data_IF_193899740481
#
_entry.id   IF_193899740481
#
_cell.length_a   1.000
_cell.length_b   1.000
_cell.length_c   1.000
_cell.angle_alpha   90.00
_cell.angle_beta   90.00
_cell.angle_gamma   90.00
#
_symmetry.space_group_name_H-M   'P 1'
#
loop_
_entity.id
_entity.type
_entity.pdbx_description
1 polymer ?
#
# COMPACT_ATOMS: atom_id res chain seq x y z
N UNK A 1 -19.44 80.03 2.35
CA UNK A 1 -19.16 78.99 3.71
C UNK A 1 -20.83 78.18 3.81
N UNK A 2 -20.20 77.20 3.68
CA UNK A 2 -20.10 75.75 4.45
C UNK A 2 -21.05 76.11 6.24
N UNK A 3 -22.27 75.40 6.53
CA UNK A 3 -22.28 73.41 6.09
C UNK A 3 -24.12 73.64 6.06
N UNK A 4 -24.74 72.63 6.12
CA UNK A 4 -24.61 71.19 6.37
C UNK A 4 -25.50 70.14 6.06
N UNK A 5 -25.32 69.15 5.31
CA UNK A 5 -26.38 68.31 4.57
C UNK A 5 -26.42 66.87 5.71
N UNK A 6 -27.61 67.01 6.40
CA UNK A 6 -28.01 66.26 7.32
C UNK A 6 -27.76 64.55 6.99
N UNK A 7 -27.61 63.97 7.95
CA UNK A 7 -26.89 62.24 7.98
C UNK A 7 -28.23 61.45 8.30
N UNK A 8 -29.30 60.68 7.54
CA UNK A 8 -30.14 59.97 7.68
C UNK A 8 -30.39 58.44 7.42
N UNK A 9 -29.64 57.84 7.99
CA UNK A 9 -30.20 56.25 8.55
C UNK A 9 -30.15 55.20 7.05
N UNK A 10 -29.67 54.46 6.91
CA UNK A 10 -29.32 52.80 5.98
C UNK A 10 -29.94 52.32 6.97
N UNK A 11 -31.67 52.00 6.57
CA UNK A 11 -32.08 50.66 6.63
C UNK A 11 -31.84 49.49 6.07
N UNK A 12 -30.66 48.87 6.37
CA UNK A 12 -30.37 47.78 5.61
C UNK A 12 -31.08 46.52 7.05
N UNK A 13 -32.27 45.79 5.76
CA UNK A 13 -33.24 45.04 6.71
C UNK A 13 -31.86 43.86 6.39
N UNK A 14 -31.52 43.07 7.83
CA UNK A 14 -30.68 42.07 8.25
C UNK A 14 -31.64 40.87 7.74
N UNK A 15 -31.25 40.19 6.91
CA UNK A 15 -31.68 39.60 6.25
C UNK A 15 -30.96 38.22 7.36
N UNK A 16 -31.44 36.97 7.86
CA UNK A 16 -31.22 36.14 8.82
C UNK A 16 -30.05 35.37 7.81
N UNK A 17 -28.71 35.26 7.51
CA UNK A 17 -28.21 34.47 7.29
C UNK A 17 -27.91 33.38 8.02
N UNK A 18 -29.10 32.40 8.03
CA UNK A 18 -29.46 31.24 8.64
C UNK A 18 -28.21 30.24 8.41
N UNK A 19 -26.92 30.04 9.20
CA UNK A 19 -26.24 28.96 9.43
C UNK A 19 -26.68 28.12 8.99
N UNK A 20 -27.12 27.59 8.15
CA UNK A 20 -27.78 26.13 7.91
C UNK A 20 -26.44 25.17 8.40
N UNK A 21 -26.60 24.79 9.47
CA UNK A 21 -25.78 23.37 9.65
C UNK A 21 -25.34 22.62 8.59
N UNK A 22 -25.24 22.65 7.86
CA UNK A 22 -24.91 21.14 6.76
C UNK A 22 -25.03 20.20 7.16
N UNK A 23 -26.14 19.66 7.80
CA UNK A 23 -25.67 17.88 8.30
C UNK A 23 -25.04 17.13 7.61
N UNK A 24 -24.44 16.61 7.94
CA UNK A 24 -23.05 15.68 6.94
C UNK A 24 -23.79 15.14 6.17
N UNK A 25 -23.58 15.07 4.95
CA UNK A 25 -23.91 14.40 3.38
C UNK A 25 -24.06 12.94 4.28
N UNK A 26 -24.99 11.81 3.92
CA UNK A 26 -25.12 10.77 4.47
C UNK A 26 -24.40 10.43 3.30
N UNK A 27 -23.17 9.43 3.75
CA UNK A 27 -22.20 9.00 2.60
C UNK A 27 -22.26 7.28 2.60
N UNK A 28 -21.56 6.98 1.98
CA UNK A 28 -21.57 5.09 1.92
C UNK A 28 -20.92 4.40 2.97
N UNK A 29 -21.61 2.98 3.25
CA UNK A 29 -20.80 3.07 4.64
C UNK A 29 -19.94 1.64 3.85
N UNK A 30 -19.54 1.03 2.86
CA UNK A 30 -18.86 0.41 2.43
C UNK A 30 -17.18 0.74 3.10
N UNK A 31 -16.64 -0.67 3.70
CA UNK A 31 -15.35 -0.53 4.21
C UNK A 31 -14.83 -1.50 2.93
N UNK A 32 -13.42 -1.05 2.36
CA UNK A 32 -12.89 -1.87 1.33
C UNK A 32 -11.42 -2.80 2.47
N UNK A 33 -10.86 -3.81 1.76
CA UNK A 33 -10.07 -4.74 2.72
C UNK A 33 -9.12 -4.05 3.27
N UNK A 34 -8.58 -2.57 2.72
CA UNK A 34 -7.24 -1.75 3.32
C UNK A 34 -7.98 -1.05 4.34
N UNK A 35 -9.32 -1.51 5.07
CA UNK A 35 -9.93 -0.31 5.73
C UNK A 35 -10.35 1.04 5.72
N UNK A 36 -9.98 1.45 4.57
CA UNK A 36 -10.55 2.41 3.69
C UNK A 36 -11.76 2.85 3.93
N UNK A 37 -12.80 3.91 4.08
CA UNK A 37 -14.45 3.86 3.86
C UNK A 37 -14.22 4.77 2.50
N UNK A 38 -15.62 4.23 1.25
CA UNK A 38 -15.81 5.12 0.01
C UNK A 38 -16.65 5.93 0.93
N UNK A 39 -15.79 7.25 -0.12
CA UNK A 39 -16.56 8.50 0.46
C UNK A 39 -17.60 9.45 -0.83
N UNK A 40 -17.60 8.33 -1.36
CA UNK A 40 -19.20 8.40 -2.50
C UNK A 40 -20.81 8.77 -1.61
N UNK A 41 -21.31 10.00 -1.77
CA UNK A 41 -22.72 9.62 -1.68
C UNK A 41 -23.43 8.31 -1.56
N UNK A 42 -24.20 8.22 -0.41
CA UNK A 42 -25.44 7.09 -0.25
C UNK A 42 -26.51 7.25 -1.09
N UNK A 43 -26.79 6.13 -1.64
CA UNK A 43 -27.97 6.32 -2.35
C UNK A 43 -29.44 6.64 -1.41
N UNK A 44 -30.25 6.58 -1.83
CA UNK A 44 -31.67 7.25 -0.77
C UNK A 44 -32.17 5.86 0.01
N UNK A 45 -32.36 4.74 -0.92
CA UNK A 45 -32.67 3.67 -0.36
C UNK A 45 -31.45 2.07 0.07
N UNK A 46 -30.56 3.05 0.31
CA UNK A 46 -29.57 2.22 0.62
C UNK A 46 -28.26 3.01 1.81
N UNK A 47 -27.61 2.03 2.72
CA UNK A 47 -26.87 2.96 3.07
C UNK A 47 -25.11 2.49 2.45
N UNK A 48 -25.42 2.41 1.02
CA UNK A 48 -24.11 2.22 0.33
C UNK A 48 -24.43 3.00 -0.94
N UNK A 49 -23.40 3.75 -1.37
CA UNK A 49 -23.28 4.40 -2.88
C UNK A 49 -23.96 3.61 -3.95
N UNK A 50 -24.66 4.07 -5.05
CA UNK A 50 -25.23 3.42 -6.33
C UNK A 50 -24.03 2.18 -7.05
N UNK A 51 -22.91 2.23 -6.61
CA UNK A 51 -21.73 1.59 -7.25
C UNK A 51 -22.14 0.29 -6.11
N UNK A 52 -21.51 0.45 -4.91
CA UNK A 52 -21.83 -0.32 -3.62
C UNK A 52 -22.82 -1.32 -3.73
N UNK A 53 -24.32 0.15 -4.00
CA UNK A 53 -25.47 -1.36 -4.07
C UNK A 53 -25.55 -2.11 -4.77
N UNK A 54 -24.73 -1.77 -6.28
CA UNK A 54 -25.41 -3.02 -7.21
C UNK A 54 -24.45 -3.58 -7.08
N UNK A 55 -23.15 -3.80 -6.70
CA UNK A 55 -22.00 -4.80 -6.26
C UNK A 55 -22.78 -5.86 -4.91
N UNK A 56 -23.22 -5.10 -3.79
CA UNK A 56 -23.91 -5.95 -3.21
C UNK A 56 -24.91 -6.92 -3.53
N UNK A 57 -26.20 -6.32 -4.70
CA UNK A 57 -27.01 -7.55 -5.68
C UNK A 57 -25.98 -8.25 -6.51
N UNK A 58 -25.15 -8.26 -6.71
CA UNK A 58 -24.23 -8.77 -7.59
C UNK A 58 -23.90 -9.95 -6.60
N UNK A 59 -22.97 -9.46 -5.54
CA UNK A 59 -22.71 -10.69 -4.73
C UNK A 59 -24.32 -11.63 -4.01
N UNK A 60 -25.48 -11.04 -3.55
CA UNK A 60 -26.84 -12.06 -3.13
C UNK A 60 -26.92 -12.52 -4.38
N UNK A 61 -26.94 -12.36 -5.65
CA UNK A 61 -27.24 -12.94 -6.48
C UNK A 61 -26.35 -13.89 -6.38
N UNK A 62 -25.16 -14.19 -5.95
CA UNK A 62 -23.56 -14.96 -6.45
C UNK A 62 -23.27 -15.32 -5.21
N UNK A 63 -23.84 -16.28 -4.21
CA UNK A 63 -23.70 -17.13 -3.02
C UNK A 63 -21.91 -17.30 -2.91
N UNK A 64 -21.44 -18.13 -4.07
CA UNK A 64 -20.11 -18.38 -4.56
C UNK A 64 -19.25 -17.36 -4.63
N UNK A 65 -19.19 -16.22 -4.70
CA UNK A 65 -18.52 -14.84 -4.69
C UNK A 65 -18.79 -14.29 -3.38
N UNK A 66 -19.67 -14.44 -2.90
CA UNK A 66 -19.91 -14.31 -1.47
C UNK A 66 -19.39 -14.75 -0.33
N UNK A 67 -19.11 -16.38 -0.99
CA UNK A 67 -18.17 -17.04 0.22
C UNK A 67 -16.65 -16.75 -0.33
N UNK A 68 -15.98 -16.82 -1.56
CA UNK A 68 -15.14 -15.75 -1.52
C UNK A 68 -14.05 -14.91 -0.78
N UNK A 69 -14.76 -14.14 -0.97
CA UNK A 69 -15.52 -12.53 -0.08
C UNK A 69 -15.39 -12.79 1.68
N UNK A 70 -16.20 -13.43 1.92
CA UNK A 70 -16.31 -13.83 3.17
C UNK A 70 -15.27 -15.01 4.00
N UNK A 71 -14.78 -15.69 2.84
CA UNK A 71 -13.86 -17.18 3.46
C UNK A 71 -12.57 -16.60 3.55
N UNK A 72 -12.09 -15.88 3.56
CA UNK A 72 -10.63 -14.74 3.74
C UNK A 72 -10.44 -14.95 6.00
N UNK A 73 -11.56 -14.93 6.52
CA UNK A 73 -12.11 -14.47 7.39
C UNK A 73 -11.80 -15.98 8.72
N UNK A 74 -11.60 -16.77 8.74
CA UNK A 74 -11.74 -18.08 9.69
C UNK A 74 -11.09 -19.99 9.17
N UNK A 75 -10.36 -19.51 8.00
CA UNK A 75 -9.12 -20.60 8.18
C UNK A 75 -7.85 -20.34 9.10
N UNK A 76 -7.66 -19.55 9.67
CA UNK A 76 -6.28 -19.62 10.42
C UNK A 76 -6.30 -20.29 11.96
N UNK A 77 -7.54 -21.02 12.23
CA UNK A 77 -8.24 -21.27 13.23
C UNK A 77 -7.58 -22.79 13.51
N UNK A 78 -7.80 -23.80 12.24
CA UNK A 78 -7.96 -25.34 12.21
C UNK A 78 -7.20 -25.65 11.64
N UNK A 79 -5.72 -24.80 11.53
CA UNK A 79 -4.59 -26.28 10.33
C UNK A 79 -3.12 -25.86 11.16
N UNK A 80 -3.22 -26.16 12.62
CA UNK A 80 -1.49 -25.66 13.33
C UNK A 80 -0.95 -27.25 13.01
N UNK A 81 0.10 -26.93 11.57
CA UNK A 81 1.15 -27.87 11.20
C UNK A 81 2.24 -26.66 11.53
N UNK A 82 3.33 -26.91 12.58
CA UNK A 82 4.56 -25.95 12.80
C UNK A 82 5.21 -25.90 12.03
N UNK A 83 5.14 -25.06 10.81
CA UNK A 83 5.76 -24.65 9.81
C UNK A 83 6.43 -23.71 10.19
N UNK A 84 7.99 -23.78 10.46
CA UNK A 84 8.93 -23.16 11.04
C UNK A 84 9.24 -21.58 10.50
N UNK A 85 8.42 -21.57 9.63
CA UNK A 85 8.10 -19.58 9.36
C UNK A 85 7.74 -18.99 10.62
N UNK A 86 8.36 -18.10 10.62
CA UNK A 86 8.31 -17.15 12.20
C UNK A 86 7.14 -16.28 11.69
N UNK A 87 6.18 -16.30 12.63
CA UNK A 87 4.94 -15.65 12.03
C UNK A 87 5.67 -14.13 12.26
N UNK A 88 5.90 -13.66 10.78
CA UNK A 88 5.83 -11.68 10.84
C UNK A 88 4.70 -11.09 11.47
N UNK A 89 4.64 -11.09 12.53
CA UNK A 89 3.09 -10.51 13.27
C UNK A 89 3.73 -8.92 13.46
N UNK A 90 3.16 -7.99 12.09
CA UNK A 90 3.64 -6.69 12.28
C UNK A 90 2.65 -6.04 10.93
N UNK A 91 1.65 -5.22 11.40
CA UNK A 91 1.31 -4.36 9.98
C UNK A 91 2.65 -3.04 9.54
N UNK A 92 3.47 -3.30 8.70
CA UNK A 92 4.57 -2.92 8.36
C UNK A 92 4.20 -1.51 7.83
N UNK A 93 3.42 -0.93 7.57
CA UNK A 93 2.92 0.09 6.54
C UNK A 93 2.74 1.33 7.29
N UNK A 94 3.70 1.32 8.63
CA UNK A 94 3.86 2.67 8.88
C UNK A 94 5.17 3.42 8.22
N UNK A 95 4.82 4.84 8.12
CA UNK A 95 5.72 5.16 7.35
C UNK A 95 7.38 5.48 8.00
N UNK A 96 7.06 5.25 9.21
CA UNK A 96 8.18 5.56 10.25
C UNK A 96 9.19 3.94 10.42
N UNK A 97 8.24 2.63 9.72
CA UNK A 97 8.71 1.65 10.08
C UNK A 97 9.85 1.72 8.95
N UNK A 98 11.14 1.19 9.54
CA UNK A 98 12.23 0.70 8.57
C UNK A 98 12.05 -0.47 8.38
N UNK A 99 11.59 -0.95 7.33
CA UNK A 99 11.72 -2.48 6.21
C UNK A 99 12.90 -2.80 5.77
N UNK A 100 14.23 -2.30 5.50
CA UNK A 100 15.28 -1.96 4.95
C UNK A 100 16.45 -3.34 5.42
N UNK A 101 16.11 -3.52 6.39
CA UNK A 101 17.31 -5.36 6.89
C UNK A 101 16.34 -5.84 7.09
N UNK A 102 14.91 -6.18 6.54
CA UNK A 102 14.20 -7.23 6.21
C UNK A 102 14.15 -7.58 4.31
N UNK A 103 14.39 -6.05 3.53
CA UNK A 103 14.39 -6.28 2.47
C UNK A 103 15.77 -6.34 2.32
N UNK A 104 17.25 -6.05 2.70
CA UNK A 104 18.11 -6.39 2.00
C UNK A 104 18.58 -7.51 2.60
N UNK A 105 18.59 -8.26 3.85
CA UNK A 105 18.78 -9.38 4.29
C UNK A 105 20.48 -9.00 4.32
N UNK A 106 21.48 -9.99 3.66
CA UNK A 106 22.59 -10.28 3.85
C UNK A 106 22.78 -9.78 2.23
N UNK A 107 22.51 -8.87 1.21
CA UNK A 107 22.60 -8.03 0.54
C UNK A 107 23.71 -6.46 1.29
N UNK A 108 24.72 -6.34 1.15
CA UNK A 108 25.18 -5.39 1.51
C UNK A 108 25.37 -3.90 0.37
N UNK A 109 25.37 -4.66 -1.32
CA UNK A 109 25.80 -3.63 -2.16
C UNK A 109 24.24 -4.08 -3.24
N UNK A 110 24.28 -2.94 -4.42
CA UNK A 110 23.19 -3.30 -5.53
C UNK A 110 23.81 -3.47 -6.87
N UNK A 111 25.11 -3.95 -6.38
CA UNK A 111 26.46 -3.88 -7.94
C UNK A 111 25.82 -5.19 -9.31
N UNK A 112 24.97 -6.50 -8.57
CA UNK A 112 24.78 -7.40 -9.01
C UNK A 112 23.27 -7.70 -9.10
N UNK A 113 22.96 -8.28 -10.41
CA UNK A 113 21.25 -8.17 -10.73
C UNK A 113 20.64 -9.28 -9.71
N UNK A 114 21.41 -10.39 -8.83
CA UNK A 114 21.18 -11.22 -8.09
C UNK A 114 21.06 -10.56 -6.60
N UNK A 115 21.64 -9.62 -5.88
CA UNK A 115 21.25 -8.89 -4.98
C UNK A 115 19.83 -7.46 -5.15
N UNK A 116 19.88 -7.16 -6.48
CA UNK A 116 18.37 -6.59 -6.55
C UNK A 116 17.35 -7.57 -6.78
N UNK A 117 17.48 -8.79 -7.38
CA UNK A 117 16.21 -9.78 -7.20
C UNK A 117 15.94 -10.01 -6.26
N UNK A 118 17.28 -10.50 -5.02
CA UNK A 118 16.96 -10.82 -3.27
C UNK A 118 15.82 -9.91 -2.99
N UNK A 119 16.09 -8.57 -3.18
CA UNK A 119 15.23 -7.17 -2.23
C UNK A 119 13.96 -7.86 -3.09
N UNK A 120 14.11 -7.84 -4.85
CA UNK A 120 12.39 -7.57 -5.30
C UNK A 120 11.65 -8.44 -4.61
N UNK A 121 12.27 -10.30 -4.48
CA UNK A 121 11.77 -11.06 -4.01
C UNK A 121 10.92 -11.37 -2.65
N UNK A 122 11.60 -10.80 -1.75
CA UNK A 122 11.25 -10.27 -0.23
C UNK A 122 9.99 -9.11 -0.30
N UNK A 123 9.91 -7.53 -1.52
CA UNK A 123 9.26 -7.08 -1.75
C UNK A 123 8.12 -7.62 -2.05
N UNK A 124 8.25 -8.49 -2.33
CA UNK A 124 6.94 -9.43 -3.62
C UNK A 124 6.28 -10.14 -2.34
N UNK A 125 6.69 -10.90 -1.41
CA UNK A 125 6.63 -11.43 -0.38
C UNK A 125 6.25 -10.50 0.62
N UNK A 126 6.40 -9.51 0.61
CA UNK A 126 5.67 -8.08 1.91
C UNK A 126 4.35 -7.70 1.08
N UNK A 127 4.04 -7.53 -0.31
CA UNK A 127 3.32 -7.01 -0.97
C UNK A 127 2.34 -8.41 -1.26
N UNK A 128 2.55 -9.23 -1.49
CA UNK A 128 1.59 -10.67 -1.22
C UNK A 128 1.31 -10.60 0.02
N UNK A 129 1.52 -10.73 1.08
CA UNK A 129 1.19 -10.33 1.99
C UNK A 129 0.67 -9.60 2.92
N UNK A 130 0.25 -8.61 2.16
CA UNK A 130 -0.53 -7.35 2.50
C UNK A 130 -0.12 -6.70 3.53
N UNK A 131 1.43 -7.12 4.10
CA UNK A 131 2.40 -5.57 4.63
C UNK A 131 2.70 -4.30 4.25
N UNK A 132 2.41 -4.02 2.94
CA UNK A 132 3.03 -2.95 2.64
C UNK A 132 1.90 -2.32 1.40
N UNK A 133 1.67 -1.03 1.57
CA UNK A 133 0.89 -0.56 0.35
C UNK A 133 1.16 -0.47 -1.02
N UNK A 134 0.36 -0.49 -1.83
CA UNK A 134 0.20 -0.69 -3.00
C UNK A 134 1.32 0.56 -3.19
N UNK A 135 0.93 2.03 -3.18
CA UNK A 135 1.93 3.06 -3.42
C UNK A 135 3.39 2.92 -3.18
N UNK A 136 3.43 2.42 -1.62
CA UNK A 136 4.78 1.90 -0.91
C UNK A 136 5.59 0.86 -2.15
N UNK A 137 5.30 0.09 -2.42
CA UNK A 137 5.26 -1.50 -3.17
C UNK A 137 6.10 -0.86 -4.30
N UNK A 138 4.92 -0.13 -5.22
CA UNK A 138 5.29 0.42 -6.35
C UNK A 138 6.29 0.86 -6.94
N UNK A 139 6.63 2.01 -5.87
CA UNK A 139 8.04 3.04 -5.80
C UNK A 139 9.19 2.41 -5.18
N UNK A 140 9.11 1.25 -4.53
CA UNK A 140 10.39 0.25 -4.42
C UNK A 140 10.95 -0.60 -5.49
N UNK A 141 9.77 -0.80 -6.02
CA UNK A 141 9.52 -1.81 -7.21
C UNK A 141 10.50 -0.95 -8.71
N UNK A 142 9.95 0.41 -8.58
CA UNK A 142 10.44 1.23 -9.13
C UNK A 142 11.72 1.33 -9.25
N UNK A 143 12.41 1.63 -8.23
CA UNK A 143 13.85 1.84 -7.57
C UNK A 143 14.69 0.56 -7.72
N UNK A 144 14.21 -0.44 -7.72
CA UNK A 144 14.72 -1.98 -7.85
C UNK A 144 14.93 -1.83 -9.51
N UNK A 145 14.16 -1.36 -10.09
CA UNK A 145 13.75 -1.61 -11.61
C UNK A 145 15.06 -0.48 -12.49
N UNK A 146 15.29 0.42 -11.64
CA UNK A 146 16.56 1.85 -12.64
C UNK A 146 17.55 0.94 -11.61
N UNK A 147 17.43 0.34 -10.62
CA UNK A 147 19.05 -0.61 -9.78
C UNK A 147 19.69 -1.44 -11.33
N UNK A 148 18.24 -2.39 -12.09
CA UNK A 148 18.43 -3.44 -12.46
C UNK A 148 18.91 -2.89 -14.15
N UNK A 149 18.62 -1.78 -14.57
CA UNK A 149 19.35 -0.95 -15.71
C UNK A 149 20.65 -0.38 -15.63
N UNK A 150 20.85 0.29 -14.18
CA UNK A 150 22.56 0.07 -14.41
C UNK A 150 23.48 -0.96 -14.02
N UNK A 151 23.01 -2.15 -13.58
CA UNK A 151 23.53 -2.97 -13.13
C UNK A 151 24.79 -3.43 -14.54
N UNK A 152 24.23 -3.49 -15.83
CA UNK A 152 24.56 -3.84 -17.09
C UNK A 152 26.11 -2.52 -17.21
N UNK A 153 25.79 -1.22 -16.81
CA UNK A 153 26.86 -0.59 -17.08
C UNK A 153 27.82 -0.62 -15.84
N UNK A 154 27.40 -0.66 -14.51
CA UNK A 154 28.68 -1.30 -13.45
C UNK A 154 29.35 -2.32 -13.73
N UNK A 155 28.77 -3.22 -14.23
CA UNK A 155 29.35 -4.75 -14.39
C UNK A 155 30.78 -4.06 -15.71
N UNK A 156 30.68 -3.40 -16.81
CA UNK A 156 31.76 -3.04 -17.06
C UNK A 156 32.62 -2.42 -16.62
N UNK A 157 32.19 -1.08 -15.67
CA UNK A 157 32.83 -0.27 -14.95
C UNK A 157 33.60 -1.60 -14.37
N UNK A 158 33.23 -2.28 -13.38
CA UNK A 158 33.74 -3.24 -12.81
C UNK A 158 34.76 -4.09 -13.47
N UNK A 159 34.40 -4.89 -14.28
CA UNK A 159 35.28 -5.61 -15.63
C UNK A 159 36.76 -4.82 -15.58
N UNK A 160 36.46 -3.62 -16.20
CA UNK A 160 37.84 -2.57 -16.23
C UNK A 160 39.01 -2.48 -15.14
N UNK A 161 38.06 -2.19 -13.95
CA UNK A 161 38.90 -2.17 -12.59
C UNK A 161 39.56 -3.41 -11.78
N UNK A 162 38.98 -4.61 -12.75
CA UNK A 162 39.69 -6.04 -11.90
C UNK A 162 39.21 -6.87 -11.17
N UNK A 163 37.95 -5.77 -10.30
CA UNK A 163 37.09 -6.71 -9.23
C UNK A 163 36.08 -7.35 -9.35
N UNK A 164 36.11 -8.25 -10.42
CA UNK A 164 35.41 -9.42 -10.72
C UNK A 164 34.99 -10.59 -9.61
N UNK A 165 35.85 -10.48 -8.81
CA UNK A 165 36.01 -11.89 -7.70
C UNK A 165 35.39 -11.45 -6.67
N UNK A 166 35.22 -10.29 -6.23
CA UNK A 166 34.24 -9.39 -5.24
C UNK A 166 33.25 -9.56 -5.88
N UNK A 167 32.19 -9.44 -7.06
CA UNK A 167 31.24 -9.31 -7.40
C UNK A 167 30.54 -11.28 -7.19
N UNK A 168 31.92 -11.86 -7.60
CA UNK A 168 31.57 -13.06 -7.46
C UNK A 168 31.36 -14.12 -6.02
N UNK A 169 31.82 -13.66 -5.51
CA UNK A 169 31.56 -13.96 -3.80
C UNK A 169 30.17 -13.18 -3.45
N UNK A 170 29.79 -12.32 -3.72
CA UNK A 170 28.71 -11.29 -3.68
C UNK A 170 27.05 -12.47 -4.28
N UNK A 171 27.16 -12.05 -6.04
CA UNK A 171 26.58 -13.49 -6.05
C UNK A 171 26.15 -14.79 -4.88
N UNK A 172 27.32 -15.75 -4.83
CA UNK A 172 27.69 -16.32 -4.28
C UNK A 172 26.39 -16.53 -3.06
N UNK A 173 27.25 -15.68 -2.24
CA UNK A 173 26.23 -15.21 -0.99
C UNK A 173 25.22 -14.88 -0.90
N UNK A 174 24.46 -14.07 -2.32
CA UNK A 174 22.82 -13.55 -2.11
C UNK A 174 22.49 -15.32 -3.01
N UNK A 175 23.26 -16.22 -3.67
CA UNK A 175 22.54 -17.03 -4.03
C UNK A 175 22.76 -18.33 -2.62
N UNK A 176 23.39 -18.31 -1.97
CA UNK A 176 23.39 -18.85 -0.66
C UNK A 176 22.01 -18.28 0.10
N UNK A 177 22.02 -17.33 0.28
CA UNK A 177 20.51 -16.69 0.78
C UNK A 177 19.38 -16.99 0.23
N UNK A 178 19.34 -16.97 -1.02
CA UNK A 178 18.14 -17.68 -1.62
C UNK A 178 18.70 -19.04 -1.96
N UNK A 179 19.00 -19.85 -1.74
CA UNK A 179 18.76 -21.42 -1.92
C UNK A 179 18.03 -21.67 -0.84
N UNK A 180 16.78 -22.22 -1.40
CA UNK A 180 15.52 -22.53 -1.26
C UNK A 180 15.30 -23.41 0.13
N UNK A 181 15.02 -23.57 1.11
CA UNK A 181 14.48 -24.40 1.79
C UNK A 181 14.59 -25.74 2.41
N UNK A 182 16.16 -25.92 2.00
CA UNK A 182 16.55 -27.55 2.22
C UNK A 182 16.10 -27.73 3.90
N UNK A 183 15.26 -28.44 3.67
CA UNK A 183 14.46 -29.46 4.63
C UNK A 183 15.20 -29.22 6.59
N UNK A 184 14.48 -28.76 7.40
CA UNK A 184 13.91 -29.21 8.55
C UNK A 184 12.66 -28.89 8.97
#
# INVERSE_FOLDING_TARGET
MITEVSTGNIRADSIPISNASKSPTPRCTHAYADGRRCRARRAPESHLCADHARLALKIARSPALGQLLAGQRNREARSATPSSVPPLQGNLDSPDLDVSSYLLGPVEDFRTAAAVNHALGKLLILRAGNRISPRRGAVLAYTCQLLLQSVAAVDKEIWLTGDADDITKEVRSVLRATSPLQND
#
